data_IF_109239028279
#
_entry.id   IF_109239028279
#
_cell.length_a   1.000
_cell.length_b   1.000
_cell.length_c   1.000
_cell.angle_alpha   90.00
_cell.angle_beta   90.00
_cell.angle_gamma   90.00
#
_symmetry.space_group_name_H-M   'P 1'
#
loop_
_entity.id
_entity.type
_entity.pdbx_description
1 polymer ?
#
# COMPACT_ATOMS: atom_id res chain seq x y z
N UNK A 1 -21.55 5.75 -2.83
CA UNK A 1 -21.19 7.10 -3.46
C UNK A 1 -19.72 7.87 -3.48
N UNK A 2 -18.82 7.57 -2.18
CA UNK A 2 -17.30 8.18 -2.74
C UNK A 2 -16.63 6.98 -3.22
N UNK A 3 -16.93 5.73 -2.84
CA UNK A 3 -15.96 4.75 -3.80
C UNK A 3 -16.00 5.11 -5.49
N UNK A 4 -17.03 5.83 -6.14
CA UNK A 4 -16.71 6.02 -7.44
C UNK A 4 -16.57 7.79 -7.77
N UNK A 5 -16.55 8.30 -6.83
CA UNK A 5 -16.26 9.89 -7.16
C UNK A 5 -14.52 10.48 -7.11
N UNK A 6 -14.08 9.46 -5.83
CA UNK A 6 -12.38 9.47 -5.95
C UNK A 6 -11.60 8.89 -7.09
N UNK A 7 -12.43 7.53 -7.20
CA UNK A 7 -11.89 6.67 -8.43
C UNK A 7 -11.98 7.94 -9.96
N UNK A 8 -13.18 8.31 -10.12
CA UNK A 8 -13.35 9.25 -11.34
C UNK A 8 -12.85 10.28 -11.06
N UNK A 9 -12.45 11.20 -10.52
CA UNK A 9 -11.51 12.26 -10.12
C UNK A 9 -10.10 11.89 -10.79
N UNK A 10 -9.97 11.10 -9.79
CA UNK A 10 -8.14 10.62 -10.57
C UNK A 10 -7.98 9.52 -11.57
N UNK A 11 -9.23 9.05 -12.49
CA UNK A 11 -9.06 8.75 -13.56
C UNK A 11 -9.13 9.72 -14.73
N UNK A 12 -9.43 11.03 -14.27
CA UNK A 12 -9.17 11.97 -15.59
C UNK A 12 -7.88 12.37 -15.68
N UNK A 13 -7.14 12.36 -14.34
CA UNK A 13 -6.01 12.57 -14.57
C UNK A 13 -5.13 11.18 -14.72
N UNK A 14 -5.41 9.80 -14.89
CA UNK A 14 -4.65 8.81 -14.75
C UNK A 14 -4.65 8.60 -16.32
N UNK A 15 -5.19 8.79 -16.75
CA UNK A 15 -6.00 7.94 -18.25
C UNK A 15 -5.74 8.91 -19.94
N UNK A 16 -3.97 8.48 -19.44
CA UNK A 16 -3.47 9.25 -20.72
C UNK A 16 -3.22 8.13 -21.58
N UNK A 17 -3.40 8.01 -23.13
CA UNK A 17 -3.57 6.74 -23.87
C UNK A 17 -2.17 6.36 -24.14
N UNK A 18 -1.28 6.95 -23.90
CA UNK A 18 0.23 6.81 -24.38
C UNK A 18 1.18 6.27 -23.00
N UNK A 19 0.42 6.24 -21.79
CA UNK A 19 0.79 5.29 -20.63
C UNK A 19 0.10 4.25 -20.69
N UNK A 20 -1.00 4.11 -20.95
CA UNK A 20 -2.10 3.00 -20.37
C UNK A 20 -1.84 1.94 -21.44
N UNK A 21 -1.15 2.23 -23.24
CA UNK A 21 -1.26 0.95 -23.80
C UNK A 21 0.14 0.61 -23.59
N UNK A 22 1.05 1.18 -23.18
CA UNK A 22 2.72 0.66 -22.93
C UNK A 22 2.98 -0.13 -21.36
N UNK A 23 1.91 0.88 -20.47
CA UNK A 23 2.24 0.41 -19.17
C UNK A 23 1.50 -0.17 -18.29
N UNK A 24 1.59 -1.08 -17.22
CA UNK A 24 1.45 -1.21 -16.31
C UNK A 24 1.27 -0.35 -14.91
N UNK A 25 0.17 0.35 -14.48
CA UNK A 25 -0.04 1.16 -13.29
C UNK A 25 -0.63 0.68 -12.21
N UNK A 26 0.09 0.91 -11.06
CA UNK A 26 -0.29 0.24 -9.89
C UNK A 26 -1.55 0.80 -9.48
N UNK A 27 -2.47 -0.17 -8.73
CA UNK A 27 -4.16 0.09 -8.28
C UNK A 27 -3.98 1.05 -7.40
N UNK A 28 -4.53 2.05 -7.35
CA UNK A 28 -4.82 3.05 -6.44
C UNK A 28 -5.06 2.65 -5.04
N UNK A 29 -4.52 2.94 -3.71
CA UNK A 29 -4.82 2.77 -2.66
C UNK A 29 -5.87 2.95 -1.67
N UNK A 30 -6.83 2.45 -2.84
CA UNK A 30 -8.62 2.98 -2.30
C UNK A 30 -9.08 3.17 -0.62
N UNK A 31 -8.57 1.59 0.00
CA UNK A 31 -8.93 1.60 1.45
C UNK A 31 -8.87 2.88 2.31
N UNK A 32 -7.05 2.89 2.05
CA UNK A 32 -6.43 4.33 2.63
C UNK A 32 -7.03 5.71 2.38
N UNK A 33 -7.14 6.02 1.08
CA UNK A 33 -7.82 7.09 0.56
C UNK A 33 -9.17 7.29 1.20
N UNK A 34 -10.00 6.39 0.85
CA UNK A 34 -11.36 6.05 1.51
C UNK A 34 -10.91 6.83 2.89
N UNK A 35 -10.52 6.25 3.57
CA UNK A 35 -10.44 6.63 5.08
C UNK A 35 -9.98 8.21 5.50
N UNK A 36 -8.50 8.65 4.65
CA UNK A 36 -8.49 10.13 4.74
C UNK A 36 -9.48 10.41 4.34
N UNK A 37 -10.35 10.66 3.54
CA UNK A 37 -11.36 11.25 2.96
C UNK A 37 -12.77 11.40 4.14
N UNK A 38 -13.04 10.43 4.34
CA UNK A 38 -13.58 10.62 5.31
C UNK A 38 -13.48 11.19 6.35
N UNK A 39 -12.52 10.96 6.83
CA UNK A 39 -12.10 11.74 8.09
C UNK A 39 -11.84 13.26 7.82
N UNK A 40 -11.04 13.54 7.23
CA UNK A 40 -11.22 14.90 6.66
C UNK A 40 -12.27 15.39 6.08
N UNK A 41 -13.68 15.06 5.62
CA UNK A 41 -14.71 15.58 5.81
C UNK A 41 -15.71 15.51 6.56
N UNK A 42 -15.10 14.75 8.18
CA UNK A 42 -15.94 15.09 9.22
C UNK A 42 -15.48 16.36 9.84
N UNK A 43 -14.11 16.59 9.75
CA UNK A 43 -13.53 17.82 9.83
C UNK A 43 -13.91 19.26 9.33
N UNK A 44 -14.11 20.40 9.77
CA UNK A 44 -14.85 21.79 9.41
C UNK A 44 -13.94 22.12 8.57
N UNK A 45 -12.59 22.31 8.97
CA UNK A 45 -11.59 23.28 8.40
C UNK A 45 -10.90 22.74 7.55
N UNK A 46 -11.28 21.00 7.06
CA UNK A 46 -10.46 20.56 5.76
C UNK A 46 -11.36 20.11 5.14
N UNK A 47 -12.73 20.22 5.63
CA UNK A 47 -13.96 19.60 4.27
C UNK A 47 -13.98 20.50 3.32
N UNK A 48 -13.60 21.48 3.18
CA UNK A 48 -13.30 22.48 2.00
C UNK A 48 -12.52 21.56 0.94
N UNK A 49 -12.00 21.39 1.52
CA UNK A 49 -10.51 20.45 1.03
C UNK A 49 -10.19 18.97 0.61
N UNK A 50 -11.18 17.92 1.55
CA UNK A 50 -10.97 16.74 1.71
C UNK A 50 -10.92 15.82 0.30
N UNK A 51 -11.45 16.33 -0.79
CA UNK A 51 -11.66 15.66 -2.24
C UNK A 51 -10.11 16.19 -3.08
N UNK A 52 -10.07 17.68 -2.94
CA UNK A 52 -8.16 18.14 -3.48
C UNK A 52 -7.30 17.34 -2.58
N UNK A 53 -7.56 17.22 -1.30
CA UNK A 53 -6.43 16.43 -0.70
C UNK A 53 -6.09 14.47 -0.94
N UNK A 54 -7.31 14.54 -1.47
CA UNK A 54 -7.83 12.65 -1.44
C UNK A 54 -7.19 12.63 -2.65
N UNK A 55 -7.40 13.61 -3.60
CA UNK A 55 -6.83 13.53 -5.17
C UNK A 55 -5.32 13.71 -5.36
N UNK A 56 -5.05 14.59 -4.63
CA UNK A 56 -3.01 15.23 -4.61
C UNK A 56 -2.46 13.90 -4.22
N UNK A 57 -3.11 12.94 -3.17
CA UNK A 57 -2.37 12.00 -1.88
C UNK A 57 -2.60 10.80 -2.77
N UNK A 58 -3.41 11.00 -3.84
CA UNK A 58 -3.54 9.71 -4.81
C UNK A 58 -2.96 9.44 -5.68
N UNK A 59 -2.72 10.70 -6.61
CA UNK A 59 -1.50 11.30 -7.34
C UNK A 59 -0.13 11.09 -6.59
N UNK A 60 0.46 11.40 -5.68
CA UNK A 60 1.74 11.69 -5.21
C UNK A 60 1.56 9.50 -4.57
N UNK A 61 0.79 8.88 -4.49
CA UNK A 61 1.08 7.77 -4.23
C UNK A 61 1.49 7.06 -5.91
N UNK A 62 0.29 7.28 -7.14
CA UNK A 62 0.61 6.82 -8.21
C UNK A 62 2.23 7.03 -8.48
N UNK A 63 2.44 8.31 -8.19
CA UNK A 63 4.14 8.47 -9.38
C UNK A 63 5.01 8.06 -8.24
N UNK A 64 4.86 7.68 -6.91
CA UNK A 64 5.54 6.68 -6.08
C UNK A 64 5.60 5.63 -6.42
N UNK A 65 4.80 4.69 -6.48
CA UNK A 65 4.55 3.53 -6.73
C UNK A 65 4.83 2.51 -8.04
N UNK A 66 4.27 3.75 -9.31
CA UNK A 66 4.34 3.92 -10.97
C UNK A 66 6.27 3.92 -10.66
N UNK A 67 7.15 4.28 -10.16
CA UNK A 67 8.58 4.95 -10.18
C UNK A 67 8.87 3.19 -9.50
N UNK A 68 8.31 2.38 -8.62
CA UNK A 68 8.64 1.48 -7.56
C UNK A 68 8.18 -0.14 -8.58
N UNK A 69 7.99 0.29 -9.67
CA UNK A 69 8.11 -0.67 -11.16
C UNK A 69 8.75 -0.73 -11.56
N UNK A 70 9.67 -0.06 -11.76
CA UNK A 70 11.14 0.64 -12.76
C UNK A 70 12.08 -0.61 -11.84
N UNK A 71 11.96 -2.26 -12.74
CA UNK A 71 12.88 -2.93 -12.35
C UNK A 71 14.58 -2.13 -12.56
N UNK A 72 15.54 -2.89 -11.57
CA UNK A 72 17.01 -2.69 -11.30
C UNK A 72 17.69 -3.35 -11.73
N UNK A 73 17.49 -4.44 -13.02
CA UNK A 73 17.86 -5.31 -13.68
C UNK A 73 18.93 -4.25 -14.77
N UNK A 74 20.24 -4.80 -14.97
CA UNK A 74 21.30 -4.13 -15.91
C UNK A 74 21.31 -4.60 -16.92
N UNK A 75 20.70 -6.02 -17.00
CA UNK A 75 21.00 -6.91 -18.52
C UNK A 75 20.12 -5.95 -19.86
N UNK A 76 20.85 -6.28 -20.69
CA UNK A 76 20.31 -6.15 -21.98
C UNK A 76 18.68 -6.04 -22.24
N UNK A 77 17.85 -5.58 -22.31
CA UNK A 77 16.33 -5.18 -22.11
C UNK A 77 16.24 -5.41 -23.95
N UNK A 78 14.89 -5.69 -24.35
CA UNK A 78 14.26 -5.33 -25.40
C UNK A 78 13.84 -4.14 -25.51
N UNK A 79 13.70 -3.58 -26.37
CA UNK A 79 13.27 -2.10 -27.17
C UNK A 79 11.90 -2.00 -26.33
N UNK A 80 10.82 -2.61 -26.37
CA UNK A 80 9.70 -2.38 -25.68
C UNK A 80 10.03 -2.85 -24.33
N UNK A 81 10.49 -3.31 -23.06
CA UNK A 81 11.15 -3.03 -22.51
C UNK A 81 11.61 -2.20 -21.88
N UNK A 82 12.30 -1.32 -22.33
CA UNK A 82 13.31 -0.10 -22.35
C UNK A 82 11.98 1.17 -22.59
N UNK A 83 11.35 1.00 -23.46
CA UNK A 83 10.38 1.71 -23.40
C UNK A 83 9.12 2.09 -22.29
N UNK A 84 8.76 0.86 -21.60
CA UNK A 84 8.08 0.42 -20.47
C UNK A 84 8.57 1.15 -19.46
N UNK A 85 9.87 0.88 -19.28
CA UNK A 85 10.78 2.04 -18.49
C UNK A 85 10.71 3.09 -17.99
N UNK A 86 11.07 4.10 -19.53
CA UNK A 86 10.79 5.33 -19.53
C UNK A 86 9.23 5.72 -19.46
N UNK A 87 8.50 4.86 -20.17
CA UNK A 87 7.10 5.71 -19.70
C UNK A 87 6.41 5.77 -18.18
N UNK A 88 7.30 4.93 -17.19
CA UNK A 88 7.29 4.43 -16.19
C UNK A 88 7.55 5.50 -15.24
N UNK A 89 9.05 6.16 -15.81
CA UNK A 89 9.54 7.41 -15.38
C UNK A 89 8.44 8.54 -15.38
N UNK A 90 8.46 8.70 -16.80
CA UNK A 90 7.76 10.14 -16.77
C UNK A 90 6.47 10.26 -17.12
N UNK A 91 5.49 9.11 -16.49
CA UNK A 91 4.18 8.75 -15.67
C UNK A 91 4.34 9.33 -14.37
N UNK A 92 5.64 8.77 -13.73
CA UNK A 92 5.54 8.93 -12.36
C UNK A 92 5.86 10.73 -11.77
N UNK A 93 6.89 11.11 -12.90
CA UNK A 93 7.15 12.66 -12.80
C UNK A 93 6.00 13.42 -13.68
N UNK A 94 4.73 13.15 -14.09
CA UNK A 94 3.88 13.56 -14.18
C UNK A 94 3.16 13.45 -13.35
N UNK A 95 2.45 12.58 -12.65
CA UNK A 95 2.09 12.54 -11.64
C UNK A 95 1.72 13.56 -10.53
N UNK A 96 3.34 13.25 -10.41
CA UNK A 96 4.17 14.41 -9.78
C UNK A 96 3.15 15.56 -9.94
N UNK A 97 4.21 16.14 -10.77
CA UNK A 97 3.81 17.52 -11.39
C UNK A 97 2.61 17.71 -11.60
N UNK A 98 1.31 17.06 -11.74
CA UNK A 98 0.09 16.98 -11.36
C UNK A 98 -0.24 17.49 -9.86
N UNK A 99 0.09 16.78 -8.94
CA UNK A 99 0.02 17.15 -7.15
C UNK A 99 0.28 18.94 -7.19
N UNK A 100 1.40 18.93 -7.50
CA UNK A 100 1.61 20.47 -7.25
C UNK A 100 0.96 21.28 -7.80
N UNK A 101 0.37 21.14 -9.57
CA UNK A 101 -0.11 21.67 -10.36
C UNK A 101 -1.36 22.31 -9.58
N UNK A 102 -2.30 21.08 -9.07
CA UNK A 102 -3.42 21.22 -8.24
C UNK A 102 -3.69 22.00 -7.16
N UNK A 103 -2.26 21.92 -6.36
CA UNK A 103 -1.93 22.50 -5.54
C UNK A 103 -1.81 24.33 -5.00
N UNK A 104 -1.32 24.23 -6.04
CA UNK A 104 -0.85 25.96 -6.69
C UNK A 104 -2.20 26.54 -6.96
N UNK A 105 -2.82 25.75 -7.87
CA UNK A 105 -4.29 26.41 -8.32
C UNK A 105 -5.15 26.83 -7.28
N UNK A 106 -5.05 26.07 -6.36
CA UNK A 106 -6.01 25.97 -5.33
C UNK A 106 -5.58 27.03 -3.88
N UNK A 107 -4.44 27.43 -4.49
CA UNK A 107 -3.68 28.22 -3.33
C UNK A 107 -3.23 27.37 -1.58
N UNK A 108 -3.32 25.91 -1.80
CA UNK A 108 -2.27 25.67 -0.59
C UNK A 108 -1.32 25.21 -0.99
N UNK A 109 -0.44 26.29 -0.79
CA UNK A 109 1.40 26.21 -0.59
C UNK A 109 1.98 25.40 0.61
N UNK A 110 0.95 25.57 1.75
CA UNK A 110 1.42 24.92 2.97
C UNK A 110 1.11 23.34 3.19
N UNK A 111 0.17 23.04 1.63
CA UNK A 111 0.04 21.35 1.88
C UNK A 111 1.01 21.19 0.70
N UNK A 112 1.54 21.98 -0.02
CA UNK A 112 2.58 21.63 -1.20
C UNK A 112 4.20 21.05 -0.61
N UNK A 113 4.31 21.49 0.93
CA UNK A 113 5.34 22.07 1.56
C UNK A 113 5.12 20.49 2.36
N UNK A 114 4.12 19.98 2.87
CA UNK A 114 3.62 18.82 3.90
C UNK A 114 4.04 17.74 3.04
N UNK A 115 3.18 17.91 1.84
CA UNK A 115 3.29 17.02 1.05
C UNK A 115 4.81 15.98 0.72
N UNK A 116 5.55 17.46 -0.27
CA UNK A 116 6.94 17.51 -0.50
C UNK A 116 7.72 16.68 0.66
N UNK A 117 7.78 16.83 2.19
CA UNK A 117 8.06 16.40 3.08
C UNK A 117 7.55 14.91 3.37
N UNK A 118 6.78 14.75 3.47
CA UNK A 118 6.35 13.20 3.53
C UNK A 118 7.03 12.08 2.44
N UNK A 119 6.58 13.09 0.74
CA UNK A 119 7.62 12.11 -0.24
C UNK A 119 8.68 11.92 0.38
N UNK A 120 9.56 12.97 0.87
CA UNK A 120 11.17 12.49 1.21
C UNK A 120 11.08 11.71 2.19
N UNK A 121 10.40 11.32 3.15
CA UNK A 121 10.51 10.75 4.20
C UNK A 121 9.76 9.23 3.69
N UNK A 122 9.28 8.88 3.28
CA UNK A 122 8.83 7.72 2.30
C UNK A 122 9.89 6.83 1.46
N UNK A 123 10.69 7.96 0.36
CA UNK A 123 11.53 7.72 0.00
C UNK A 123 12.93 7.51 0.65
N UNK A 124 13.23 8.01 2.07
CA UNK A 124 14.20 7.87 2.74
C UNK A 124 13.99 6.56 3.46
N UNK A 125 12.83 6.04 4.09
CA UNK A 125 12.20 4.85 4.30
C UNK A 125 12.12 3.55 3.43
N UNK A 126 12.09 4.04 1.97
CA UNK A 126 12.29 2.76 1.32
C UNK A 126 13.89 2.17 0.70
N UNK A 127 14.24 3.67 0.48
CA UNK A 127 16.07 3.35 0.52
C UNK A 127 16.37 2.51 2.03
N UNK A 128 16.35 2.92 3.27
CA UNK A 128 16.63 2.11 4.12
C UNK A 128 16.19 0.77 4.37
N UNK A 129 14.74 0.45 4.06
CA UNK A 129 14.51 -0.86 3.48
C UNK A 129 15.16 -1.51 2.56
N UNK A 130 15.46 -0.85 1.51
CA UNK A 130 16.36 -1.70 0.35
C UNK A 130 17.95 -1.95 0.42
N UNK A 131 18.23 -1.07 1.54
CA UNK A 131 19.62 -1.35 1.91
C UNK A 131 20.15 -2.55 2.62
N UNK A 132 18.75 -2.60 3.83
CA UNK A 132 18.83 -4.05 4.96
C UNK A 132 18.10 -5.16 3.94
N UNK A 133 17.40 -5.26 2.95
CA UNK A 133 16.97 -5.73 2.09
C UNK A 133 18.59 -6.73 1.37
N UNK A 134 19.50 -6.11 0.85
CA UNK A 134 20.43 -6.41 0.46
C UNK A 134 21.63 -6.65 0.91
N UNK A 135 21.46 -6.15 2.39
CA UNK A 135 22.41 -6.94 3.46
C UNK A 135 22.13 -7.94 3.90
N UNK A 136 20.81 -8.78 3.93
CA UNK A 136 20.45 -9.69 4.46
C UNK A 136 20.09 -9.73 6.24
N UNK A 137 19.67 -8.29 6.58
CA UNK A 137 19.82 -7.64 8.00
C UNK A 137 18.06 -7.57 8.46
N UNK A 138 17.44 -8.67 7.97
CA UNK A 138 16.16 -8.27 7.83
C UNK A 138 14.98 -9.22 8.02
N UNK A 139 14.62 -9.35 9.33
CA UNK A 139 13.31 -10.52 9.32
C UNK A 139 12.31 -10.66 9.11
N UNK A 140 11.56 -11.85 8.91
CA UNK A 140 10.03 -11.25 8.01
C UNK A 140 8.86 -10.47 8.88
N UNK A 141 9.10 -10.50 10.37
CA UNK A 141 8.11 -9.50 10.94
C UNK A 141 8.70 -7.60 10.67
N UNK A 142 10.03 -8.00 10.51
CA UNK A 142 10.72 -6.56 10.64
C UNK A 142 10.73 -5.77 9.10
N UNK A 143 10.02 -6.62 8.10
CA UNK A 143 9.77 -6.79 6.82
C UNK A 143 8.37 -6.11 6.90
N UNK A 144 7.68 -7.08 7.41
CA UNK A 144 6.15 -6.51 7.91
C UNK A 144 5.96 -5.06 8.46
N UNK A 145 6.67 -4.83 9.27
CA UNK A 145 7.06 -3.54 10.09
C UNK A 145 7.27 -2.64 9.20
N UNK A 146 8.35 -2.29 8.52
CA UNK A 146 9.00 -1.30 7.62
C UNK A 146 7.36 -1.22 6.21
N UNK A 147 7.06 -2.67 5.53
CA UNK A 147 6.03 -2.17 4.52
C UNK A 147 4.68 -1.59 4.71
N UNK A 148 4.73 -1.37 6.13
CA UNK A 148 3.37 -1.35 7.17
C UNK A 148 3.50 0.76 7.49
N UNK A 149 5.00 0.49 7.37
CA UNK A 149 4.96 2.12 7.99
C UNK A 149 5.12 2.81 6.79
N UNK A 150 5.72 2.47 5.08
CA UNK A 150 6.21 2.70 4.19
C UNK A 150 4.25 3.16 3.53
N UNK A 151 3.69 2.25 3.66
CA UNK A 151 1.89 2.63 3.70
C UNK A 151 1.41 3.71 4.28
N UNK A 152 1.62 3.57 5.83
CA UNK A 152 0.90 4.78 6.82
C UNK A 152 1.96 6.13 6.45
N UNK A 153 3.13 6.41 6.16
CA UNK A 153 3.70 7.40 6.14
C UNK A 153 3.40 8.46 6.16
N UNK A 154 2.55 8.80 4.28
CA UNK A 154 2.73 9.60 3.65
C UNK A 154 1.15 9.99 4.13
N UNK A 155 0.20 9.40 5.11
CA UNK A 155 -1.21 10.02 5.40
C UNK A 155 -1.11 9.85 6.76
N UNK A 156 0.12 9.82 7.52
CA UNK A 156 0.41 10.61 9.20
C UNK A 156 0.61 12.28 8.98
N UNK A 157 0.96 12.43 7.65
CA UNK A 157 0.71 14.34 7.91
C UNK A 157 -0.08 14.87 7.69
N UNK A 158 -1.31 14.00 7.91
CA UNK A 158 -2.66 14.79 8.11
C UNK A 158 -3.15 14.82 9.27
N UNK A 159 -2.33 14.10 10.27
CA UNK A 159 -2.69 14.07 11.49
C UNK A 159 -2.55 15.63 12.33
N UNK A 160 -2.19 16.45 11.79
CA UNK A 160 -2.06 17.77 12.07
C UNK A 160 -3.04 19.14 11.36
N UNK A 161 -3.97 18.26 10.39
CA UNK A 161 -5.47 18.43 10.21
C UNK A 161 -6.37 18.50 10.79
N UNK A 162 -6.03 17.39 11.55
CA UNK A 162 -7.54 16.63 12.50
C UNK A 162 -7.59 17.46 13.83
N UNK A 163 -8.68 17.63 14.84
CA UNK A 163 -8.68 17.76 15.82
C UNK A 163 -9.56 16.74 16.96
N UNK A 164 -8.93 17.12 18.39
CA UNK A 164 -9.65 16.25 19.39
C UNK A 164 -9.52 15.02 19.36
N UNK A 165 -10.29 13.89 19.21
CA UNK A 165 -10.56 12.42 20.03
C UNK A 165 -9.88 12.02 18.35
N UNK A 166 -10.51 12.49 17.36
CA UNK A 166 -9.90 11.90 15.73
C UNK A 166 -8.49 11.91 15.36
N UNK A 167 -7.65 13.62 15.62
CA UNK A 167 -6.54 13.47 16.16
C UNK A 167 -5.42 12.50 16.77
N UNK A 168 -6.20 11.61 18.11
CA UNK A 168 -5.49 10.93 18.68
C UNK A 168 -5.93 9.76 18.40
N UNK A 169 -7.09 8.88 17.33
CA UNK A 169 -7.30 7.91 16.99
C UNK A 169 -6.61 7.46 15.65
N UNK A 170 -6.24 9.07 14.70
CA UNK A 170 -5.69 8.76 13.67
C UNK A 170 -4.33 8.11 13.01
N UNK A 171 -3.55 7.81 14.35
CA UNK A 171 -2.57 7.06 14.03
C UNK A 171 -2.59 5.21 14.16
N UNK A 172 -3.75 5.35 14.84
CA UNK A 172 -4.07 3.44 15.00
C UNK A 172 -5.51 3.36 13.79
N UNK A 173 -5.79 4.07 13.23
CA UNK A 173 -7.09 3.96 12.42
C UNK A 173 -5.95 3.75 11.30
N UNK A 174 -4.80 4.51 11.18
CA UNK A 174 -3.82 4.33 10.13
C UNK A 174 -3.22 3.18 10.06
N UNK A 175 -2.59 2.62 11.06
CA UNK A 175 -1.68 2.00 10.93
C UNK A 175 -2.46 0.49 11.27
N UNK A 176 -3.75 0.08 11.50
CA UNK A 176 -4.46 -0.87 11.92
C UNK A 176 -5.23 -1.01 10.20
N UNK A 177 -5.43 0.16 9.43
CA UNK A 177 -5.86 -0.37 8.15
C UNK A 177 -4.46 -0.65 6.89
N UNK A 178 -3.43 -0.17 7.33
CA UNK A 178 -2.31 -0.47 6.56
C UNK A 178 -2.13 -2.10 7.13
N UNK A 179 -1.96 -2.35 8.05
CA UNK A 179 -1.55 -3.70 8.37
C UNK A 179 -2.28 -4.79 7.87
N UNK A 180 -3.70 -4.34 7.36
CA UNK A 180 -4.39 -5.25 6.22
C UNK A 180 -4.11 -4.87 4.90
N UNK A 181 -3.80 -4.35 4.71
CA UNK A 181 -3.41 -3.96 3.13
C UNK A 181 -2.13 -4.56 2.60
N UNK A 182 -1.23 -4.33 4.22
CA UNK A 182 -0.11 -5.54 3.40
C UNK A 182 -0.13 -6.78 3.53
N UNK A 183 -0.90 -7.41 5.01
CA UNK A 183 -1.02 -8.42 4.93
C UNK A 183 -1.97 -9.11 3.61
N UNK A 184 -2.82 -8.90 3.14
CA UNK A 184 -3.84 -8.70 1.69
C UNK A 184 -2.78 -9.12 0.76
N UNK A 185 -1.86 -7.89 0.66
CA UNK A 185 -0.68 -7.95 -0.81
C UNK A 185 0.41 -9.13 -0.75
N UNK A 186 0.82 -9.25 0.98
CA UNK A 186 1.47 -10.10 0.83
C UNK A 186 0.99 -12.06 0.96
N UNK A 187 -0.50 -12.08 1.03
CA UNK A 187 -0.72 -13.03 0.51
C UNK A 187 -0.77 -13.47 -0.91
N UNK A 188 -1.52 -12.46 -1.51
CA UNK A 188 -1.23 -12.28 -2.95
C UNK A 188 0.21 -12.73 -3.56
N UNK A 189 1.18 -11.88 -2.89
CA UNK A 189 2.65 -12.05 -3.66
C UNK A 189 3.00 -13.52 -2.97
N UNK A 190 2.16 -14.26 -1.86
CA UNK A 190 2.84 -15.70 -1.86
C UNK A 190 2.19 -16.63 -2.49
N UNK A 191 1.25 -16.34 -3.36
CA UNK A 191 0.52 -17.11 -4.34
C UNK A 191 1.13 -17.05 -5.76
N UNK A 192 1.88 -16.21 -6.07
CA UNK A 192 2.39 -15.64 -7.21
C UNK A 192 4.09 -15.68 -7.15
N UNK A 193 4.65 -17.06 -8.07
CA UNK A 193 5.75 -16.89 -8.21
C UNK A 193 6.95 -15.99 -8.37
N UNK A 194 6.49 -14.78 -9.72
CA UNK A 194 6.59 -14.05 -10.22
C UNK A 194 7.22 -12.48 -9.16
N UNK A 195 6.18 -12.53 -8.06
CA UNK A 195 6.09 -11.82 -7.19
C UNK A 195 6.69 -12.40 -5.38
N UNK A 196 6.95 -13.28 -5.33
CA UNK A 196 7.36 -13.86 -4.84
C UNK A 196 8.96 -13.32 -3.87
N UNK A 197 9.85 -13.14 -5.38
CA UNK A 197 11.37 -11.82 -4.56
C UNK A 197 10.80 -11.39 -3.53
N UNK A 198 11.31 -11.27 -2.59
CA UNK A 198 11.71 -10.06 -1.48
C UNK A 198 9.97 -9.74 -0.71
N UNK A 199 8.82 -10.96 -0.56
CA UNK A 199 8.03 -11.01 0.06
C UNK A 199 8.30 -11.36 1.33
N UNK A 200 7.18 -10.80 1.91
CA UNK A 200 7.55 -11.42 3.38
C UNK A 200 7.05 -12.78 3.24
N UNK A 201 6.83 -14.04 2.88
CA UNK A 201 6.58 -15.18 2.29
C UNK A 201 8.47 -16.03 2.27
N UNK A 202 8.75 -15.00 1.41
CA UNK A 202 10.48 -15.09 1.04
C UNK A 202 11.07 -14.81 2.28
N UNK A 203 10.76 -13.60 2.70
CA UNK A 203 12.24 -13.83 3.97
C UNK A 203 11.78 -14.49 5.18
N UNK A 204 10.30 -14.81 5.70
CA UNK A 204 9.94 -16.14 6.64
C UNK A 204 10.75 -17.48 6.52
N UNK A 205 10.44 -18.03 4.69
CA UNK A 205 11.31 -19.38 4.87
C UNK A 205 12.85 -19.28 4.64
N UNK A 206 13.51 -18.15 4.26
CA UNK A 206 14.60 -17.97 4.41
C UNK A 206 15.16 -18.19 6.22
N UNK A 207 14.25 -17.78 6.90
CA UNK A 207 14.30 -18.13 8.67
C UNK A 207 13.79 -19.48 8.52
N UNK A 208 13.31 -19.71 8.61
CA UNK A 208 12.64 -21.08 8.84
C UNK A 208 13.16 -22.16 8.00
N UNK A 209 13.09 -22.24 6.77
CA UNK A 209 13.29 -23.04 5.88
C UNK A 209 14.61 -23.77 6.25
N UNK A 210 14.72 -25.25 5.66
CA UNK A 210 15.74 -26.08 5.63
C UNK A 210 17.26 -25.14 4.91
N UNK A 211 18.50 -25.42 5.07
CA UNK A 211 19.42 -25.35 3.87
C UNK A 211 19.46 -25.02 2.90
N UNK A 212 18.87 -26.76 2.12
CA UNK A 212 18.59 -26.20 0.53
C UNK A 212 17.47 -25.63 -0.20
N UNK A 213 16.29 -25.73 1.24
CA UNK A 213 15.24 -24.52 0.51
C UNK A 213 15.62 -23.19 0.62
N UNK A 214 16.46 -23.02 1.70
CA UNK A 214 17.41 -21.43 1.58
C UNK A 214 18.13 -21.15 0.33
N UNK A 215 19.11 -22.49 -0.08
CA UNK A 215 20.00 -22.25 -0.77
C UNK A 215 19.05 -21.87 -2.76
N UNK A 216 18.20 -22.95 -2.77
CA UNK A 216 17.22 -22.50 -4.01
C UNK A 216 16.37 -21.25 -4.24
N UNK A 217 15.92 -20.45 -2.82
CA UNK A 217 15.75 -19.55 -2.92
C UNK A 217 16.00 -18.03 -2.85
N UNK A 218 17.60 -18.52 -2.63
CA UNK A 218 19.06 -17.40 -2.93
C UNK A 218 19.12 -17.68 -4.65
N UNK A 219 19.00 -18.93 -5.02
CA UNK A 219 19.36 -19.00 -6.65
C UNK A 219 18.50 -17.91 -7.22
N UNK A 220 17.61 -17.44 -6.94
CA UNK A 220 16.30 -16.78 -7.54
C UNK A 220 15.40 -17.34 -8.40
N UNK A 221 15.32 -18.77 -8.67
CA UNK A 221 13.89 -18.42 -9.79
C UNK A 221 12.77 -19.72 -9.02
N UNK A 222 12.21 -18.88 -9.05
CA UNK A 222 10.47 -19.26 -8.54
C UNK A 222 9.80 -20.15 -9.08
N UNK A 223 10.04 -21.51 -9.13
CA UNK A 223 8.94 -22.12 -9.44
C UNK A 223 7.54 -22.44 -9.03
N UNK A 224 6.34 -22.42 -9.48
CA UNK A 224 4.82 -21.68 -8.89
C UNK A 224 4.78 -23.01 -8.22
N UNK A 225 5.09 -24.51 -8.39
CA UNK A 225 4.68 -25.81 -7.75
C UNK A 225 5.58 -25.85 -6.56
N UNK A 226 6.81 -25.29 -6.84
CA UNK A 226 7.51 -25.15 -5.63
C UNK A 226 7.42 -24.39 -4.24
N UNK A 227 7.09 -23.20 -5.32
CA UNK A 227 6.55 -21.91 -4.22
C UNK A 227 5.44 -22.51 -3.24
N UNK A 228 4.28 -22.93 -4.23
CA UNK A 228 3.23 -23.49 -3.38
C UNK A 228 3.59 -24.21 -2.46
N UNK A 229 4.04 -25.81 -2.66
CA UNK A 229 4.53 -26.63 -1.83
C UNK A 229 5.44 -25.78 -0.30
N UNK A 230 6.09 -24.93 -0.68
CA UNK A 230 6.85 -24.17 0.45
C UNK A 230 5.89 -23.77 1.88
N UNK A 231 4.80 -22.28 0.59
CA UNK A 231 3.91 -21.72 1.49
C UNK A 231 3.03 -22.53 1.89
N UNK A 232 2.91 -24.17 1.79
CA UNK A 232 1.85 -25.13 2.46
C UNK A 232 2.38 -25.74 3.17
N UNK A 233 3.73 -26.18 3.34
CA UNK A 233 4.81 -26.44 3.77
C UNK A 233 4.50 -25.70 5.58
N UNK A 234 5.00 -24.79 5.22
CA UNK A 234 5.66 -23.58 6.48
C UNK A 234 4.23 -22.46 6.98
N UNK A 235 2.62 -23.04 6.71
CA UNK A 235 1.67 -22.37 6.81
C UNK A 235 1.99 -20.94 6.63
N UNK A 236 2.58 -20.64 6.02
CA UNK A 236 2.46 -19.11 5.55
C UNK A 236 1.27 -18.34 5.28
N UNK A 237 0.17 -18.87 4.30
CA UNK A 237 -1.26 -18.43 4.15
C UNK A 237 -2.11 -18.47 5.60
N UNK A 238 -1.83 -19.04 6.39
CA UNK A 238 -2.18 -19.43 8.39
C UNK A 238 -1.92 -18.05 8.99
N UNK A 239 -0.24 -17.63 8.90
CA UNK A 239 0.71 -16.75 9.13
C UNK A 239 0.09 -15.24 8.61
N UNK A 240 -0.17 -15.56 7.79
CA UNK A 240 -0.52 -13.74 7.14
C UNK A 240 -1.49 -13.79 7.32
N UNK A 241 -3.02 -14.69 7.70
CA UNK A 241 -4.37 -14.45 7.51
C UNK A 241 -4.18 -13.87 9.16
N UNK A 242 -3.70 -14.93 9.94
CA UNK A 242 -3.29 -13.87 11.59
C UNK A 242 -3.18 -12.74 11.34
N UNK A 243 -2.04 -11.98 10.40
CA UNK A 243 -1.78 -10.90 10.63
C UNK A 243 -2.93 -9.93 9.97
N UNK A 244 -3.61 -10.06 9.14
CA UNK A 244 -4.65 -9.35 8.68
C UNK A 244 -5.76 -9.38 9.75
N UNK A 245 -6.01 -10.94 10.55
CA UNK A 245 -6.86 -10.61 11.26
C UNK A 245 -6.65 -9.60 13.16
N UNK A 246 -5.36 -9.81 13.24
CA UNK A 246 -4.63 -8.77 13.53
C UNK A 246 -4.96 -7.32 13.56
N UNK A 247 -5.06 -6.74 11.96
CA UNK A 247 -4.89 -5.73 11.59
C UNK A 247 -5.91 -5.06 11.82
N UNK A 248 -7.30 -6.28 11.53
CA UNK A 248 -8.90 -5.89 11.52
C UNK A 248 -9.29 -5.70 12.72
N UNK A 249 -8.67 -5.81 13.78
CA UNK A 249 -9.27 -6.00 14.98
C UNK A 249 -8.66 -5.11 15.73
N UNK A 250 -7.44 -4.79 15.32
CA UNK A 250 -6.65 -3.12 15.71
C UNK A 250 -7.75 -2.13 15.49
N UNK A 251 -8.16 -2.29 13.52
CA UNK A 251 -9.11 -0.92 13.09
C UNK A 251 -9.89 -0.96 14.01
N UNK A 252 -10.70 -2.23 13.60
CA UNK A 252 -12.15 -2.08 14.36
C UNK A 252 -12.24 -1.15 15.70
N UNK A 253 -11.31 -2.19 16.72
CA UNK A 253 -11.41 -1.18 18.36
C UNK A 253 -10.94 0.53 18.09
N UNK A 254 -10.01 0.64 16.82
CA UNK A 254 -9.58 1.90 16.80
C UNK A 254 -11.11 2.75 16.25
N UNK A 255 -11.79 2.19 15.20
CA UNK A 255 -13.01 2.68 14.48
C UNK A 255 -14.19 3.24 16.11
N UNK A 256 -14.56 1.77 17.04
CA UNK A 256 -15.36 1.77 17.80
C UNK A 256 -14.59 3.09 19.35
N UNK A 257 -13.91 3.92 19.26
CA UNK A 257 -13.41 5.18 19.76
C UNK A 257 -13.76 6.38 19.52
N UNK A 258 -14.61 6.38 17.87
CA UNK A 258 -14.66 7.47 16.88
C UNK A 258 -15.87 7.74 18.00
N UNK A 259 -16.37 9.07 17.64
CA UNK A 259 -17.53 10.07 18.19
C UNK A 259 -18.58 10.12 17.47
N UNK A 260 -18.56 9.75 16.02
CA UNK A 260 -19.36 10.64 14.81
C UNK A 260 -19.56 8.73 14.30
N UNK A 261 -20.84 8.40 14.43
CA UNK A 261 -21.94 7.67 14.07
C UNK A 261 -21.60 7.20 12.62
N UNK A 262 -22.13 8.51 12.15
CA UNK A 262 -21.64 8.34 10.63
C UNK A 262 -19.83 7.90 10.54
N UNK A 263 -19.29 8.38 10.44
CA UNK A 263 -17.56 7.90 10.63
C UNK A 263 -17.59 6.73 10.79
N UNK A 264 -18.11 6.44 12.03
CA UNK A 264 -18.11 4.66 12.67
C UNK A 264 -18.90 3.80 11.17
N UNK A 265 -19.99 3.80 10.75
CA UNK A 265 -20.85 3.14 9.83
C UNK A 265 -19.66 2.84 8.01
N UNK A 266 -18.82 4.58 7.90
CA UNK A 266 -18.20 4.73 6.75
C UNK A 266 -16.88 3.80 7.00
N UNK A 267 -16.07 3.96 8.19
CA UNK A 267 -15.03 3.03 8.18
C UNK A 267 -15.28 1.74 8.55
N UNK A 268 -16.42 0.97 9.38
CA UNK A 268 -16.77 0.14 9.22
C UNK A 268 -17.01 -0.86 8.09
N UNK A 269 -17.62 0.17 7.17
CA UNK A 269 -17.82 -0.64 5.27
C UNK A 269 -16.56 -0.57 4.60
N UNK A 270 -15.45 0.51 4.59
CA UNK A 270 -13.83 -0.08 4.52
C UNK A 270 -13.42 -1.26 4.91
N UNK A 271 -13.49 -1.14 6.62
CA UNK A 271 -12.54 -2.69 7.29
C UNK A 271 -13.76 -4.15 6.66
N UNK A 272 -15.25 -3.73 6.45
CA UNK A 272 -15.94 -5.35 6.00
C UNK A 272 -15.23 -5.49 4.33
N UNK A 273 -15.24 -4.13 4.04
CA UNK A 273 -14.13 -4.65 2.12
C UNK A 273 -13.42 -5.63 1.88
N UNK A 274 -12.31 -5.16 3.38
CA UNK A 274 -10.81 -5.58 3.40
C UNK A 274 -11.54 -7.01 3.22
N UNK A 275 -12.44 -7.52 4.30
CA UNK A 275 -12.28 -8.86 4.50
C UNK A 275 -13.01 -9.77 3.23
N UNK A 276 -14.18 -9.10 2.40
CA UNK A 276 -14.46 -9.98 1.20
C UNK A 276 -13.69 -10.14 -0.15
N UNK A 277 -12.87 -9.07 -0.21
CA UNK A 277 -11.61 -9.11 -1.59
C UNK A 277 -10.87 -10.04 -1.31
N UNK A 278 -10.78 -11.23 -0.10
CA UNK A 278 -9.85 -11.88 0.38
C UNK A 278 -10.74 -13.30 0.53
N UNK A 279 -12.11 -13.55 0.17
CA UNK A 279 -12.87 -14.77 -0.14
C UNK A 279 -12.84 -15.90 -1.13
N UNK A 280 -11.72 -14.82 -2.29
CA UNK A 280 -11.21 -16.08 -3.29
C UNK A 280 -10.33 -16.79 -3.28
N UNK A 281 -9.06 -16.27 -1.96
CA UNK A 281 -8.18 -16.81 -1.05
C UNK A 281 -7.91 -17.23 0.08
N UNK A 282 -9.53 -17.55 0.48
CA UNK A 282 -9.79 -18.04 1.29
C UNK A 282 -10.88 -19.35 1.16
N UNK A 283 -10.24 -20.07 1.13
CA UNK A 283 -11.18 -21.57 1.49
C UNK A 283 -11.61 -21.65 2.58
N UNK A 284 -12.87 -21.63 2.98
CA UNK A 284 -13.19 -21.37 4.13
C UNK A 284 -12.92 -21.94 5.36
N UNK A 285 -12.76 -21.21 6.24
CA UNK A 285 -12.33 -21.80 7.29
C UNK A 285 -14.24 -21.70 8.18
N UNK A 286 -14.48 -22.87 7.73
CA UNK A 286 -15.65 -23.81 7.98
C UNK A 286 -15.02 -24.90 8.92
N UNK A 287 -14.95 -25.24 10.50
CA UNK A 287 -15.24 -26.25 11.40
C UNK A 287 -13.91 -26.49 11.87
N UNK A 288 -13.32 -25.94 12.97
CA UNK A 288 -13.27 -27.19 14.49
C UNK A 288 -13.52 -26.40 15.60
N UNK A 289 -14.56 -26.85 15.69
CA UNK A 289 -15.62 -27.61 16.70
C UNK A 289 -14.80 -28.57 16.94
#
# INVERSE_FOLDING_TARGET
MAKYRISELTSSYINYDMIQTHTDLPPPAEPRLRLLYAVLNEENDSREHSELYTTVVSLVQMGMDTHDLIDTDTRRKTEKEMRSRQLKVLAGDYFSARFYQLLAKAGQIGMITKLSDAVCEVNRLKVNLYSRMRGMRLGADDYFGYAVQLKSELFGHFASLLEGSLSRVWPELLSGISRCEVAIEELERSEDANRFDRSWAYWHLLQVGNEEERHRLADGVYEQDYIATLVHKYDVRKLLAAKLGSGLSALKTAIGRLESDKLIRELTAIANGLTNNTGGHMPALNEMR
#
